data_IF_581620266071
#
_entry.id   IF_581620266071
#
_cell.length_a   1.000
_cell.length_b   1.000
_cell.length_c   1.000
_cell.angle_alpha   90.00
_cell.angle_beta   90.00
_cell.angle_gamma   90.00
#
_symmetry.space_group_name_H-M   'P 1'
#
loop_
_entity.id
_entity.type
_entity.pdbx_description
1 polymer ?
#
# COMPACT_ATOMS: atom_id res chain seq x y z
N UNK A 1 8.62 14.53 -34.44
CA UNK A 1 7.49 14.04 -33.76
C UNK A 1 8.00 13.09 -32.53
N UNK A 2 7.95 13.91 -31.30
CA UNK A 2 8.93 13.25 -30.24
C UNK A 2 8.64 12.26 -29.39
N UNK A 3 8.73 11.38 -29.56
CA UNK A 3 8.26 10.33 -28.35
C UNK A 3 9.45 9.97 -27.25
N UNK A 4 9.10 10.92 -26.47
CA UNK A 4 9.79 10.98 -25.43
C UNK A 4 8.72 10.38 -24.45
N UNK A 5 8.74 9.19 -24.04
CA UNK A 5 8.32 7.71 -23.31
C UNK A 5 9.47 8.49 -21.96
N UNK A 6 8.36 8.93 -20.65
CA UNK A 6 9.35 9.51 -19.48
C UNK A 6 10.13 8.60 -19.30
N UNK A 7 10.44 7.00 -19.73
CA UNK A 7 11.21 5.95 -18.88
C UNK A 7 12.57 6.82 -19.56
N UNK A 8 13.52 7.00 -20.03
CA UNK A 8 14.76 6.89 -20.39
C UNK A 8 15.94 7.71 -19.19
N UNK A 9 15.08 8.56 -18.66
CA UNK A 9 15.94 8.99 -17.98
C UNK A 9 15.71 9.18 -16.60
N UNK A 10 14.75 8.56 -15.73
CA UNK A 10 14.42 8.90 -14.68
C UNK A 10 14.59 7.42 -13.45
N UNK A 11 15.05 7.51 -12.47
CA UNK A 11 14.88 5.96 -11.76
C UNK A 11 13.34 5.89 -11.71
N UNK A 12 13.17 4.69 -11.39
CA UNK A 12 11.74 4.75 -10.52
C UNK A 12 11.32 5.56 -9.38
N UNK A 13 12.67 5.36 -8.39
CA UNK A 13 12.61 6.45 -7.43
C UNK A 13 12.37 7.58 -7.31
N UNK A 14 12.71 8.28 -8.48
CA UNK A 14 12.12 9.58 -8.78
C UNK A 14 11.05 9.73 -9.18
N UNK A 15 10.66 8.89 -9.88
CA UNK A 15 9.10 8.84 -10.43
C UNK A 15 7.98 8.85 -9.11
N UNK A 16 8.79 8.13 -8.05
CA UNK A 16 7.50 8.12 -7.08
C UNK A 16 7.65 9.61 -6.38
N UNK A 17 8.70 9.98 -6.11
CA UNK A 17 8.79 11.01 -5.25
C UNK A 17 7.90 12.47 -6.31
N UNK A 18 8.55 12.24 -7.45
CA UNK A 18 7.53 13.52 -8.28
C UNK A 18 6.14 13.15 -8.34
N UNK A 19 5.54 12.03 -8.29
CA UNK A 19 3.94 11.75 -8.15
C UNK A 19 3.42 12.08 -7.09
N UNK A 20 4.42 11.46 -5.59
CA UNK A 20 3.98 11.98 -4.37
C UNK A 20 3.93 13.39 -4.11
N UNK A 21 4.87 13.93 -4.86
CA UNK A 21 4.51 15.65 -4.11
C UNK A 21 3.03 15.68 -5.24
N UNK A 22 2.60 15.46 -6.57
CA UNK A 22 1.65 15.90 -7.33
C UNK A 22 0.22 15.60 -6.31
N UNK A 23 0.61 14.07 -6.09
CA UNK A 23 -1.28 13.87 -5.40
C UNK A 23 -0.91 13.44 -4.01
N UNK A 24 0.01 14.00 -3.41
CA UNK A 24 0.09 14.11 -1.54
C UNK A 24 0.65 12.66 -1.33
N UNK A 25 -0.05 11.99 -2.25
CA UNK A 25 0.11 10.30 -1.58
C UNK A 25 1.41 9.42 -2.36
N UNK A 26 1.87 8.67 -1.71
CA UNK A 26 3.22 7.68 -2.43
C UNK A 26 2.73 6.70 -3.05
N UNK A 27 2.58 6.74 -4.14
CA UNK A 27 2.33 5.90 -5.31
C UNK A 27 2.61 4.40 -5.24
N UNK A 28 1.95 3.54 -5.28
CA UNK A 28 2.03 1.86 -5.30
C UNK A 28 2.86 1.46 -6.04
N UNK A 29 3.65 0.56 -6.45
CA UNK A 29 4.08 -0.34 -7.34
C UNK A 29 3.80 -0.51 -8.60
N UNK A 30 1.94 -0.90 -8.64
CA UNK A 30 1.08 -0.61 -9.92
C UNK A 30 1.14 0.87 -10.26
N UNK A 31 1.06 1.26 -9.49
CA UNK A 31 0.57 2.44 -9.91
C UNK A 31 2.18 3.38 -10.89
N UNK A 32 3.34 3.25 -10.24
CA UNK A 32 4.81 3.39 -10.99
C UNK A 32 4.48 2.79 -11.97
N UNK A 33 4.34 1.22 -12.23
CA UNK A 33 3.99 0.79 -13.88
C UNK A 33 3.06 1.61 -14.50
N UNK A 34 1.85 1.76 -14.44
CA UNK A 34 0.58 2.43 -14.80
C UNK A 34 1.60 3.59 -15.64
N UNK A 35 2.18 4.52 -14.59
CA UNK A 35 2.96 6.01 -15.08
C UNK A 35 4.37 5.55 -16.03
N UNK A 36 5.03 4.45 -15.89
CA UNK A 36 6.06 3.96 -16.73
C UNK A 36 5.69 3.88 -18.02
N UNK A 37 4.56 3.01 -18.41
CA UNK A 37 3.92 2.15 -19.01
C UNK A 37 2.83 3.09 -20.27
N UNK A 38 2.61 4.45 -19.92
CA UNK A 38 1.84 4.96 -20.32
C UNK A 38 2.34 6.50 -20.87
N UNK A 39 1.98 6.93 -22.33
CA UNK A 39 2.30 8.41 -22.32
C UNK A 39 2.01 9.18 -21.60
N UNK A 40 2.19 10.80 -22.21
CA UNK A 40 1.65 12.00 -21.52
C UNK A 40 0.25 11.81 -22.37
N UNK A 41 -0.27 11.33 -23.08
CA UNK A 41 -1.77 11.33 -23.55
C UNK A 41 -2.88 10.23 -22.79
N UNK A 42 -2.32 9.35 -21.84
CA UNK A 42 -2.77 8.19 -20.95
C UNK A 42 -2.90 7.25 -21.22
N UNK A 43 -2.52 6.81 -23.09
CA UNK A 43 -2.19 6.09 -23.37
C UNK A 43 -1.31 5.02 -23.43
N UNK A 44 -1.30 3.58 -23.59
CA UNK A 44 -0.60 2.66 -23.58
C UNK A 44 0.61 2.45 -23.90
N UNK A 45 2.12 2.41 -23.72
CA UNK A 45 2.75 2.57 -24.88
C UNK A 45 2.62 1.50 -26.15
N UNK A 46 2.85 0.19 -25.52
CA UNK A 46 2.01 -1.03 -26.55
C UNK A 46 1.22 -1.63 -25.93
N UNK A 47 0.89 -2.85 -26.60
CA UNK A 47 -0.55 -3.65 -26.88
C UNK A 47 -0.37 -4.75 -25.29
N UNK A 48 0.84 -5.18 -25.18
CA UNK A 48 1.19 -5.59 -23.75
C UNK A 48 1.27 -5.17 -22.73
N UNK A 49 1.22 -3.77 -22.91
CA UNK A 49 1.31 -2.62 -21.62
C UNK A 49 -0.32 -2.33 -21.33
N UNK A 50 -1.23 -2.58 -22.44
CA UNK A 50 -2.29 -2.21 -22.39
C UNK A 50 -3.34 -3.26 -21.33
N UNK A 51 -2.87 -4.52 -21.95
CA UNK A 51 -3.51 -5.94 -21.44
C UNK A 51 -2.70 -5.80 -19.86
N UNK A 52 -1.22 -5.39 -19.25
CA UNK A 52 -0.91 -5.20 -18.63
C UNK A 52 -1.45 -4.72 -17.17
N UNK A 53 -2.09 -3.18 -17.53
CA UNK A 53 -2.15 -2.28 -17.20
C UNK A 53 -4.20 -2.78 -17.14
N UNK A 54 -4.51 -3.30 -17.53
CA UNK A 54 -6.08 -3.58 -17.66
C UNK A 54 -6.07 -4.70 -16.51
N UNK A 55 -5.48 -5.61 -16.65
CA UNK A 55 -5.10 -6.44 -15.69
C UNK A 55 -4.98 -6.10 -14.14
N UNK A 56 -4.01 -4.97 -14.33
CA UNK A 56 -3.77 -4.58 -12.66
C UNK A 56 -4.56 -3.21 -12.56
N UNK A 57 -5.50 -2.68 -12.76
CA UNK A 57 -6.33 -1.70 -12.43
C UNK A 57 -7.68 -2.78 -11.79
N UNK A 58 -8.10 -4.23 -12.83
CA UNK A 58 -8.65 -5.12 -12.40
C UNK A 58 -8.36 -5.53 -11.10
N UNK A 59 -7.25 -6.05 -10.72
CA UNK A 59 -6.86 -6.39 -9.49
C UNK A 59 -6.57 -5.41 -8.20
N UNK A 60 -6.60 -4.30 -8.49
CA UNK A 60 -6.20 -3.22 -7.89
C UNK A 60 -7.91 -2.87 -7.10
N UNK A 61 -8.73 -2.78 -7.68
CA UNK A 61 -10.28 -3.32 -7.69
C UNK A 61 -10.82 -4.29 -6.54
N UNK A 62 -10.29 -5.32 -6.57
CA UNK A 62 -10.51 -6.08 -5.81
C UNK A 62 -9.69 -6.76 -4.54
N UNK A 63 -8.31 -6.19 -4.50
CA UNK A 63 -7.94 -6.33 -3.51
C UNK A 63 -8.45 -5.38 -2.81
N UNK A 64 -9.04 -5.95 -1.32
CA UNK A 64 -9.46 -5.30 -0.17
C UNK A 64 -8.55 -4.65 0.14
N UNK A 65 -8.62 -2.91 -0.13
CA UNK A 65 -7.79 -2.57 0.62
C UNK A 65 -8.29 -2.63 2.11
N UNK A 66 -7.72 -3.41 3.18
CA UNK A 66 -7.25 -3.29 4.53
C UNK A 66 -8.02 -2.64 5.01
N UNK A 67 -9.15 -1.34 4.96
CA UNK A 67 -9.86 -0.03 5.21
C UNK A 67 -10.89 -1.10 5.62
N UNK A 68 -11.04 -2.21 6.68
CA UNK A 68 -12.06 -2.55 7.09
C UNK A 68 -12.55 -1.56 7.71
N UNK A 69 -14.12 -1.33 7.40
CA UNK A 69 -15.00 -0.02 7.59
C UNK A 69 -15.11 0.14 9.36
N UNK A 70 -14.44 -1.05 10.13
CA UNK A 70 -14.80 -0.41 11.49
C UNK A 70 -13.43 0.03 11.98
N UNK A 71 -13.67 1.25 12.79
CA UNK A 71 -12.34 1.81 12.88
C UNK A 71 -12.11 1.28 14.26
N UNK A 72 -10.77 0.48 13.88
CA UNK A 72 -9.49 0.62 14.83
C UNK A 72 -9.37 1.03 16.04
N UNK A 73 -10.47 0.65 17.28
CA UNK A 73 -10.02 2.17 18.26
C UNK A 73 -9.19 1.12 19.78
N UNK A 74 -8.58 2.01 20.45
CA UNK A 74 -8.25 1.76 21.32
C UNK A 74 -8.80 1.21 22.37
N UNK A 75 -8.02 0.16 23.72
CA UNK A 75 -9.12 -0.58 24.00
C UNK A 75 -10.30 -1.53 23.92
N UNK A 76 -10.33 -2.14 22.28
CA UNK A 76 -10.70 -3.08 21.89
C UNK A 76 -9.81 -4.58 21.57
N UNK A 77 -10.64 -5.27 22.27
CA UNK A 77 -10.57 -6.91 22.05
C UNK A 77 -10.03 -7.28 21.04
N UNK A 78 -8.99 -7.72 20.50
CA UNK A 78 -8.90 -8.38 19.04
C UNK A 78 -7.95 -9.75 19.03
N UNK A 79 -8.47 -10.39 17.82
CA UNK A 79 -7.89 -11.87 17.53
C UNK A 79 -6.82 -11.77 17.01
N UNK A 80 -5.23 -12.35 17.34
CA UNK A 80 -4.03 -12.20 16.35
C UNK A 80 -4.39 -13.77 15.99
N UNK A 81 -3.89 -13.92 14.44
CA UNK A 81 -4.01 -15.13 13.77
C UNK A 81 -2.63 -15.45 13.51
N UNK A 82 -2.46 -16.77 13.04
CA UNK A 82 -0.98 -17.30 12.08
C UNK A 82 -0.97 -17.02 10.40
N UNK A 83 -0.27 -17.65 9.69
CA UNK A 83 -0.31 -17.48 8.30
C UNK A 83 -1.21 -18.50 7.95
N UNK A 84 -1.83 -19.02 8.22
CA UNK A 84 -2.78 -20.49 8.30
C UNK A 84 -4.43 -19.77 8.48
N UNK A 85 -4.05 -18.33 8.90
CA UNK A 85 -5.37 -17.95 9.73
C UNK A 85 -6.21 -18.45 10.74
N UNK A 86 -5.33 -19.79 11.57
CA UNK A 86 -5.76 -19.80 12.76
C UNK A 86 -5.44 -19.33 13.94
N UNK A 87 -6.24 -18.95 14.69
CA UNK A 87 -6.27 -17.68 16.16
C UNK A 87 -5.47 -18.85 17.04
N UNK A 88 -4.22 -17.74 17.31
CA UNK A 88 -2.91 -17.87 18.30
C UNK A 88 -2.57 -17.14 19.35
N UNK A 89 -3.52 -16.02 19.63
CA UNK A 89 -3.54 -15.32 20.66
C UNK A 89 -4.91 -14.37 20.81
N UNK A 90 -5.16 -13.87 22.05
CA UNK A 90 -5.80 -12.22 21.75
C UNK A 90 -5.03 -11.20 22.09
N UNK A 91 -5.61 -10.12 22.26
CA UNK A 91 -5.04 -9.24 22.90
C UNK A 91 -5.90 -7.81 23.21
N UNK A 92 -5.31 -6.84 23.30
CA UNK A 92 -6.03 -5.48 23.45
C UNK A 92 -5.24 -4.61 22.65
N UNK A 93 -5.78 -3.56 22.13
CA UNK A 93 -5.33 -2.67 21.07
C UNK A 93 -4.75 -1.54 21.97
N UNK A 94 -3.46 -1.21 22.14
CA UNK A 94 -3.04 -0.22 22.79
C UNK A 94 -2.60 1.62 22.32
N UNK A 95 -2.30 1.31 20.91
CA UNK A 95 -2.32 2.81 20.62
C UNK A 95 -2.70 1.91 18.40
N UNK A 96 -2.76 2.97 17.77
CA UNK A 96 -2.91 3.02 16.58
C UNK A 96 -2.43 4.21 16.15
N UNK A 97 -1.56 4.95 17.12
CA UNK A 97 -0.65 6.16 16.52
C UNK A 97 0.14 5.93 15.46
N UNK A 98 0.18 6.17 14.29
CA UNK A 98 1.29 5.90 13.19
C UNK A 98 2.63 6.24 13.82
N UNK A 99 2.61 7.47 14.57
CA UNK A 99 3.57 8.12 14.85
C UNK A 99 4.33 7.59 16.66
N UNK A 100 4.13 6.88 17.24
CA UNK A 100 4.08 5.80 18.21
C UNK A 100 5.44 5.26 18.20
N UNK A 101 5.97 5.08 18.99
CA UNK A 101 7.32 4.30 19.07
C UNK A 101 7.31 3.25 19.72
N UNK A 102 7.94 2.20 19.12
CA UNK A 102 7.43 0.77 19.58
C UNK A 102 8.79 -0.09 19.71
N UNK A 103 9.61 0.00 20.59
CA UNK A 103 11.00 -0.60 20.22
C UNK A 103 12.13 -0.01 19.40
N UNK A 104 11.95 1.40 19.54
CA UNK A 104 12.85 2.47 18.98
C UNK A 104 12.51 2.78 17.55
N UNK A 105 11.18 1.94 17.16
CA UNK A 105 10.48 2.37 15.28
C UNK A 105 9.00 3.01 15.28
N UNK A 106 8.62 4.19 14.66
CA UNK A 106 7.46 4.08 14.62
C UNK A 106 6.45 2.81 14.16
N UNK A 107 5.02 2.77 14.44
CA UNK A 107 4.48 1.80 14.22
C UNK A 107 4.07 2.29 12.75
N UNK A 108 3.63 3.43 12.39
CA UNK A 108 3.27 3.52 10.99
C UNK A 108 1.43 2.97 10.73
N UNK A 109 1.62 3.67 9.73
CA UNK A 109 -0.38 3.90 9.63
C UNK A 109 -1.02 2.74 9.07
N UNK A 110 -0.45 1.33 9.32
CA UNK A 110 -1.03 0.10 9.01
C UNK A 110 -1.12 -0.49 10.12
N UNK A 111 -0.43 -0.22 11.44
CA UNK A 111 -0.10 -1.21 12.54
C UNK A 111 -0.49 -0.54 13.43
N UNK A 112 -0.68 -1.47 14.65
CA UNK A 112 -1.34 -1.08 15.69
C UNK A 112 -0.49 -1.66 17.00
N UNK A 113 -0.38 -0.98 18.04
CA UNK A 113 0.50 -2.13 19.30
C UNK A 113 -0.74 -2.28 20.05
N UNK A 114 -0.61 -4.13 19.92
CA UNK A 114 -1.34 -4.86 20.87
C UNK A 114 -0.80 -5.53 22.02
N UNK A 115 -1.27 -5.60 23.41
CA UNK A 115 -0.88 -6.00 24.77
C UNK A 115 -1.80 -7.16 24.43
N UNK A 116 -0.64 -8.56 24.45
CA UNK A 116 -0.91 -9.93 24.74
C UNK A 116 -1.01 -10.38 26.13
N UNK A 117 -2.30 -11.09 26.45
CA UNK A 117 -2.88 -11.46 27.61
C UNK A 117 -2.17 -12.36 28.09
N UNK A 118 -2.14 -14.31 27.23
CA UNK A 118 -1.53 -15.08 27.04
C UNK A 118 -1.48 -15.65 25.71
N UNK A 119 -0.49 -16.28 25.17
CA UNK A 119 -0.26 -17.55 23.92
C UNK A 119 -1.06 -18.23 23.80
N UNK A 120 -1.81 -18.78 23.53
CA UNK A 120 -2.59 -20.48 23.36
C UNK A 120 -2.51 -21.59 22.76
#
# INVERSE_FOLDING_TARGET
>A
MDIFCISETRSFADIRLVEKEKTGTDPDRADVFIITHTRKDGMPINEDCAIAIEKLKALKQTQPSTNSSNPVMTGKKVKLLDLENEQVAEGIIMSIDPKKIVMGRPIGHVYCEVLVDEAK
#
